data_IF_952461252849
#
_entry.id   IF_952461252849
#
_cell.length_a   1.000
_cell.length_b   1.000
_cell.length_c   1.000
_cell.angle_alpha   90.00
_cell.angle_beta   90.00
_cell.angle_gamma   90.00
#
_symmetry.space_group_name_H-M   'P 1'
#
loop_
_entity.id
_entity.type
_entity.pdbx_description
1 polymer ?
#
# COMPACT_ATOMS: atom_id res chain seq x y z
N UNK A 1 11.82 -0.33 -4.12
CA UNK A 1 11.20 -1.20 -4.95
C UNK A 1 11.70 -1.73 -5.51
N UNK A 2 11.41 -3.14 -5.75
CA UNK A 2 12.22 -4.15 -7.05
C UNK A 2 10.98 -4.56 -7.61
N UNK A 3 11.31 -5.31 -9.10
CA UNK A 3 10.22 -5.27 -9.86
C UNK A 3 9.51 -6.21 -9.56
N UNK A 4 9.97 -7.10 -8.61
CA UNK A 4 9.36 -8.06 -8.63
C UNK A 4 8.44 -7.89 -6.93
N UNK A 5 8.49 -7.04 -6.31
CA UNK A 5 7.74 -6.82 -5.32
C UNK A 5 6.55 -5.45 -5.88
N UNK A 6 6.64 -4.92 -7.11
CA UNK A 6 5.81 -4.04 -7.73
C UNK A 6 4.86 -5.07 -8.20
N UNK A 7 5.50 -6.36 -8.55
CA UNK A 7 4.50 -7.12 -9.65
C UNK A 7 3.42 -7.92 -8.63
N UNK A 8 4.05 -7.64 -7.23
CA UNK A 8 3.45 -8.93 -6.39
C UNK A 8 2.23 -7.46 -6.07
N UNK A 9 2.52 -6.24 -5.39
CA UNK A 9 1.94 -5.12 -5.23
C UNK A 9 0.63 -5.10 -6.22
N UNK A 10 0.93 -5.03 -7.63
CA UNK A 10 -0.26 -4.90 -8.29
C UNK A 10 -1.27 -6.14 -8.62
N UNK A 11 -1.00 -7.36 -8.04
CA UNK A 11 -1.63 -8.73 -8.08
C UNK A 11 -2.48 -8.48 -7.08
N UNK A 12 -1.92 -8.21 -5.82
CA UNK A 12 -2.93 -7.85 -4.40
C UNK A 12 -4.28 -6.84 -5.01
N UNK A 13 -3.66 -5.26 -5.71
CA UNK A 13 -4.54 -4.83 -5.86
C UNK A 13 -5.13 -4.90 -7.08
N UNK A 14 -5.21 -5.61 -8.22
CA UNK A 14 -6.12 -6.16 -9.14
C UNK A 14 -6.93 -7.17 -8.32
N UNK A 15 -6.40 -8.10 -7.33
CA UNK A 15 -7.82 -8.97 -6.42
C UNK A 15 -8.22 -8.05 -5.92
N UNK A 16 -8.17 -6.79 -5.33
CA UNK A 16 -9.26 -5.85 -4.28
C UNK A 16 -9.52 -6.68 -3.06
N UNK A 17 -10.09 -6.14 -2.24
CA UNK A 17 -10.06 -6.61 -0.90
C UNK A 17 -10.76 -7.69 -0.57
N UNK A 18 -12.04 -8.63 -1.30
CA UNK A 18 -12.06 -9.46 -1.06
C UNK A 18 -12.99 -9.66 0.04
N UNK A 19 -13.35 -8.89 0.44
CA UNK A 19 -14.76 -8.70 1.54
C UNK A 19 -13.51 -9.26 3.05
N UNK A 20 -12.93 -9.92 2.77
CA UNK A 20 -11.93 -9.95 4.65
C UNK A 20 -11.45 -8.85 5.30
N UNK A 21 -11.06 -8.84 6.11
CA UNK A 21 -10.83 -8.25 6.80
C UNK A 21 -9.14 -7.87 6.74
N UNK A 22 -8.73 -9.09 6.70
CA UNK A 22 -7.20 -8.85 6.44
C UNK A 22 -6.58 -8.67 5.00
N UNK A 23 -7.65 -8.89 3.94
CA UNK A 23 -7.59 -8.87 2.44
C UNK A 23 -7.33 -7.31 2.69
N UNK A 24 -8.67 -6.73 2.85
CA UNK A 24 -8.77 -5.52 3.04
C UNK A 24 -7.63 -4.13 3.30
N UNK A 25 -7.10 -4.39 4.22
CA UNK A 25 -6.07 -4.06 4.98
C UNK A 25 -4.45 -4.49 4.08
N UNK A 26 -4.51 -5.37 3.50
CA UNK A 26 -3.56 -5.48 2.85
C UNK A 26 -4.16 -5.17 1.32
N UNK A 27 -4.74 -5.00 0.56
CA UNK A 27 -5.38 -4.46 -0.52
C UNK A 27 -5.10 -2.83 -0.20
N UNK A 28 -5.12 -2.05 1.07
CA UNK A 28 -5.31 -0.68 1.07
C UNK A 28 -3.39 -0.50 1.14
N UNK A 29 -2.93 -0.93 2.05
CA UNK A 29 -1.14 -0.85 2.07
C UNK A 29 -0.71 -1.22 0.54
N UNK A 30 -0.91 -2.12 0.09
CA UNK A 30 -0.40 -2.34 -1.16
C UNK A 30 -0.71 -0.72 -2.35
N UNK A 31 -2.10 -0.44 -1.96
CA UNK A 31 -2.34 0.26 -2.93
C UNK A 31 -1.24 2.00 -2.35
N UNK A 32 -1.19 2.37 -1.46
CA UNK A 32 -0.84 3.36 -0.74
C UNK A 32 1.03 3.44 -1.49
N UNK A 33 1.20 2.09 -0.90
CA UNK A 33 3.28 1.83 -1.29
C UNK A 33 2.84 1.77 -3.37
N UNK A 34 2.25 1.51 -3.48
CA UNK A 34 2.18 1.41 -5.46
C UNK A 34 1.91 3.09 -5.71
N UNK A 35 1.34 3.85 -5.06
CA UNK A 35 0.95 4.69 -5.55
C UNK A 35 2.32 6.00 -5.15
N UNK A 36 2.71 5.74 -4.14
CA UNK A 36 4.15 6.09 -3.61
C UNK A 36 5.15 6.74 -4.80
N UNK A 37 4.96 4.78 -4.91
CA UNK A 37 6.05 4.62 -6.39
C UNK A 37 6.00 4.89 -7.23
N UNK A 38 4.70 5.76 -7.76
CA UNK A 38 4.22 6.30 -8.85
C UNK A 38 4.47 7.43 -8.98
N UNK A 39 4.91 8.39 -7.71
CA UNK A 39 5.16 9.32 -7.81
C UNK A 39 4.04 10.50 -7.13
N UNK A 40 3.13 9.63 -6.66
CA UNK A 40 2.46 10.52 -6.24
C UNK A 40 2.48 10.85 -4.99
N UNK A 41 1.72 12.35 -4.32
CA UNK A 41 2.12 13.14 -3.16
C UNK A 41 1.51 12.36 -2.26
N UNK A 42 1.82 12.32 -0.69
CA UNK A 42 1.52 11.46 0.13
C UNK A 42 -0.21 12.08 0.44
N UNK A 43 -0.18 13.47 0.39
CA UNK A 43 -2.13 14.17 0.81
C UNK A 43 -3.02 13.54 -0.19
N UNK A 44 -2.73 13.34 -1.35
CA UNK A 44 -3.10 13.30 -2.97
C UNK A 44 -3.38 11.16 -2.55
N UNK A 45 -2.36 10.31 -2.16
CA UNK A 45 -2.99 9.10 -1.30
C UNK A 45 -3.51 8.88 -0.47
N UNK A 46 -3.59 9.75 0.86
CA UNK A 46 -4.29 10.15 1.79
C UNK A 46 -5.90 10.10 1.03
N UNK A 47 -6.30 10.77 0.40
CA UNK A 47 -7.45 11.18 -0.17
C UNK A 47 -8.15 10.31 -0.83
N UNK A 48 -7.05 9.41 -1.57
CA UNK A 48 -7.88 8.10 -2.14
C UNK A 48 -7.85 6.53 -1.36
N UNK A 49 -7.01 6.51 -0.23
CA UNK A 49 -7.49 5.57 0.52
C UNK A 49 -8.23 5.91 1.57
N UNK A 50 -8.86 7.11 2.05
CA UNK A 50 -9.67 7.50 2.74
C UNK A 50 -8.96 7.84 4.51
N UNK A 51 -8.00 8.07 4.39
CA UNK A 51 -6.91 7.87 5.49
C UNK A 51 -6.10 9.02 6.06
N UNK A 52 -5.50 9.24 6.83
CA UNK A 52 -4.53 10.57 7.20
C UNK A 52 -3.10 10.62 6.32
N UNK A 53 -2.26 11.51 6.09
CA UNK A 53 -0.71 11.72 5.64
C UNK A 53 -0.46 11.54 6.41
N UNK A 54 -0.30 11.44 7.64
CA UNK A 54 0.65 10.61 8.98
C UNK A 54 0.40 9.03 8.58
N UNK A 55 -0.63 8.74 8.26
CA UNK A 55 -0.81 7.33 8.15
C UNK A 55 -0.07 6.61 7.22
N UNK A 56 -0.30 7.72 5.90
CA UNK A 56 0.43 7.08 4.58
C UNK A 56 1.74 7.02 4.58
N UNK A 57 2.22 8.29 5.38
CA UNK A 57 3.68 7.85 5.60
C UNK A 57 4.44 6.97 6.73
N UNK A 58 3.64 6.56 7.39
CA UNK A 58 3.86 5.56 8.37
C UNK A 58 3.77 4.07 7.40
N UNK A 59 2.73 3.57 6.63
CA UNK A 59 3.09 2.69 6.17
C UNK A 59 3.92 2.64 5.09
N UNK A 60 4.60 3.62 3.94
CA UNK A 60 5.42 3.59 3.21
C UNK A 60 6.69 3.58 3.96
N UNK A 61 7.04 4.05 5.44
CA UNK A 61 8.22 3.83 5.92
C UNK A 61 7.93 2.55 6.20
N UNK A 62 7.19 1.70 6.80
CA UNK A 62 7.31 0.68 7.29
C UNK A 62 7.74 -0.52 6.16
N UNK A 63 7.21 -0.23 4.44
CA UNK A 63 7.68 -0.78 3.33
C UNK A 63 8.84 -0.53 3.00
N UNK A 64 9.54 0.36 3.43
CA UNK A 64 10.58 0.38 3.17
C UNK A 64 11.73 0.09 4.19
N UNK A 65 11.16 -0.76 5.52
CA UNK A 65 12.12 -1.43 6.82
C UNK A 65 11.99 -2.84 6.44
N UNK A 66 10.24 -3.30 6.01
CA UNK A 66 9.92 -4.51 6.36
C UNK A 66 9.70 -5.25 4.94
N UNK A 67 9.47 -4.41 3.89
CA UNK A 67 9.38 -5.24 2.63
C UNK A 67 7.91 -5.65 2.47
N UNK A 68 7.30 -6.42 1.49
CA UNK A 68 5.84 -6.85 1.58
C UNK A 68 5.76 -7.53 3.31
N UNK A 69 6.41 -8.07 4.19
CA UNK A 69 6.16 -8.59 5.77
C UNK A 69 5.02 -7.25 6.38
N UNK A 70 5.50 -5.88 5.60
CA UNK A 70 5.16 -4.58 5.93
C UNK A 70 3.20 -4.39 5.71
N UNK A 71 2.81 -5.64 5.02
CA UNK A 71 1.39 -5.81 4.54
C UNK A 71 0.55 -6.12 5.39
N UNK A 72 1.08 -7.52 5.72
CA UNK A 72 0.57 -8.14 6.53
C UNK A 72 -0.22 -7.11 8.42
N UNK A 73 -1.40 -7.72 8.79
CA UNK A 73 -1.80 -7.23 9.40
C UNK A 73 -1.12 -7.27 11.13
#
# INVERSE_FOLDING_TARGET
MSDEEGRQLQRIVRRGGGGKEKSIVRWRRSMVVLASAGGNEVTVIAGLVQTSPDRVREMIHRFNDLGMRSLDP
#
